data_IF_063813404703
#
_entry.id   IF_063813404703
#
_cell.length_a   1.000
_cell.length_b   1.000
_cell.length_c   1.000
_cell.angle_alpha   90.00
_cell.angle_beta   90.00
_cell.angle_gamma   90.00
#
_symmetry.space_group_name_H-M   'P 1'
#
loop_
_entity.id
_entity.type
_entity.pdbx_description
1 polymer ?
#
# COMPACT_ATOMS: atom_id res chain seq x y z
N UNK A 1 -0.78 -29.42 -55.79
CA UNK A 1 -0.21 -29.38 -54.56
C UNK A 1 0.96 -28.62 -54.01
N UNK A 2 1.50 -27.18 -53.40
CA UNK A 2 2.51 -27.05 -52.69
C UNK A 2 2.29 -26.65 -51.40
N UNK A 3 2.24 -27.04 -50.55
CA UNK A 3 1.93 -26.36 -49.35
C UNK A 3 2.86 -26.55 -48.05
N UNK A 4 3.72 -25.34 -48.46
CA UNK A 4 4.76 -24.49 -47.41
C UNK A 4 5.42 -23.32 -47.86
N UNK A 5 4.56 -22.34 -47.03
CA UNK A 5 5.64 -21.97 -46.01
C UNK A 5 4.80 -20.75 -44.50
N UNK A 6 5.66 -21.34 -43.52
CA UNK A 6 5.13 -20.70 -41.86
C UNK A 6 5.89 -19.55 -42.34
N UNK A 7 5.40 -18.32 -41.96
CA UNK A 7 5.88 -17.37 -41.23
C UNK A 7 4.57 -16.33 -39.97
N UNK A 8 4.58 -17.47 -38.95
CA UNK A 8 4.21 -16.61 -37.77
C UNK A 8 4.75 -15.31 -37.32
N UNK A 9 4.64 -14.53 -38.32
CA UNK A 9 4.71 -13.28 -38.24
C UNK A 9 4.54 -12.83 -36.78
N UNK A 10 4.67 -12.80 -35.45
CA UNK A 10 4.33 -12.21 -34.22
C UNK A 10 4.61 -10.62 -34.84
N UNK A 11 3.25 -9.79 -35.11
CA UNK A 11 2.83 -9.12 -35.79
C UNK A 11 4.11 -7.71 -35.07
N UNK A 12 3.61 -6.33 -35.52
CA UNK A 12 4.34 -5.24 -34.70
C UNK A 12 3.30 -4.96 -33.47
N UNK A 13 2.58 -5.39 -33.20
CA UNK A 13 1.61 -4.90 -31.95
C UNK A 13 1.97 -6.44 -31.41
N UNK A 14 1.72 -7.58 -31.31
CA UNK A 14 2.15 -8.84 -30.65
C UNK A 14 3.68 -8.84 -29.86
N UNK A 15 4.45 -8.16 -30.89
CA UNK A 15 5.85 -7.83 -30.25
C UNK A 15 6.01 -6.72 -29.35
N UNK A 16 4.91 -6.05 -29.64
CA UNK A 16 4.93 -4.77 -28.70
C UNK A 16 4.65 -5.38 -26.95
N UNK A 17 3.66 -6.18 -27.35
CA UNK A 17 2.75 -6.92 -26.13
C UNK A 17 4.04 -7.90 -25.65
N UNK A 18 4.54 -8.51 -25.99
CA UNK A 18 5.43 -9.55 -25.69
C UNK A 18 6.76 -8.68 -25.07
N UNK A 19 7.09 -7.60 -25.51
CA UNK A 19 8.48 -6.96 -25.17
C UNK A 19 7.81 -6.02 -23.64
N UNK A 20 6.81 -5.90 -23.74
CA UNK A 20 5.91 -4.62 -22.36
C UNK A 20 5.46 -6.00 -21.25
N UNK A 21 5.70 -7.43 -21.82
CA UNK A 21 5.15 -8.69 -20.97
C UNK A 21 6.40 -8.84 -20.22
N UNK A 22 7.60 -8.96 -20.85
CA UNK A 22 8.83 -9.43 -21.12
C UNK A 22 9.78 -8.62 -20.40
N UNK A 23 9.43 -7.24 -20.06
CA UNK A 23 9.68 -6.10 -19.54
C UNK A 23 10.48 -6.42 -17.89
N UNK A 24 11.67 -5.51 -16.97
CA UNK A 24 11.79 -5.93 -15.77
C UNK A 24 11.09 -4.96 -15.10
N UNK A 25 10.53 -4.02 -15.66
CA UNK A 25 9.55 -3.26 -14.84
C UNK A 25 8.16 -3.22 -15.11
N UNK A 26 7.72 -4.37 -15.78
CA UNK A 26 6.46 -5.44 -16.22
C UNK A 26 5.50 -5.03 -14.58
N UNK A 27 4.66 -4.35 -14.62
CA UNK A 27 3.78 -4.54 -13.25
C UNK A 27 4.03 -4.12 -11.97
N UNK A 28 5.54 -3.85 -12.06
CA UNK A 28 6.36 -2.41 -11.37
C UNK A 28 5.71 -1.31 -10.91
N UNK A 29 5.40 -0.59 -10.41
CA UNK A 29 4.62 0.99 -9.87
C UNK A 29 6.71 1.26 -10.79
N UNK A 30 6.20 2.80 -10.93
CA UNK A 30 7.32 3.48 -11.57
C UNK A 30 7.87 4.23 -10.77
N UNK A 31 9.12 4.48 -10.82
CA UNK A 31 10.29 4.92 -9.63
C UNK A 31 9.42 6.55 -9.45
N UNK A 32 8.98 6.97 -10.17
CA UNK A 32 8.34 8.03 -10.01
C UNK A 32 7.38 8.43 -9.30
N UNK A 33 6.87 7.00 -9.15
CA UNK A 33 5.66 6.72 -8.35
C UNK A 33 5.66 6.65 -6.30
N UNK A 34 7.09 6.11 -6.47
CA UNK A 34 7.21 5.62 -5.08
C UNK A 34 6.53 6.85 -3.95
N UNK A 35 7.20 8.38 -4.44
CA UNK A 35 6.64 9.53 -3.78
C UNK A 35 5.31 9.29 -3.36
N UNK A 36 4.49 9.17 -4.84
CA UNK A 36 3.23 9.63 -4.84
C UNK A 36 2.84 7.76 -3.86
N UNK A 37 3.13 6.86 -3.90
CA UNK A 37 2.85 5.91 -3.11
C UNK A 37 2.81 5.96 -1.30
N UNK A 38 3.96 6.30 -1.26
CA UNK A 38 4.74 6.52 0.55
C UNK A 38 3.60 7.90 0.56
N UNK A 39 3.16 8.85 0.17
CA UNK A 39 2.01 9.82 0.10
C UNK A 39 0.56 9.33 0.60
N UNK A 40 0.66 8.33 -0.16
CA UNK A 40 -0.87 7.72 0.03
C UNK A 40 -0.82 6.82 1.22
N UNK A 41 0.05 5.58 1.29
CA UNK A 41 0.62 5.29 2.45
C UNK A 41 0.81 6.04 3.48
N UNK A 42 1.14 7.01 4.15
CA UNK A 42 1.15 7.91 4.54
C UNK A 42 -0.22 8.64 4.94
N UNK A 43 -1.11 8.67 4.01
CA UNK A 43 -2.37 9.25 4.46
C UNK A 43 -3.66 8.13 5.07
N UNK A 44 -3.46 6.60 4.20
CA UNK A 44 -4.27 6.17 4.79
C UNK A 44 -4.09 5.57 6.18
N UNK A 45 -2.66 5.40 7.04
CA UNK A 45 -2.50 5.52 8.23
C UNK A 45 -2.72 6.69 8.95
N UNK A 46 -2.71 8.01 8.77
CA UNK A 46 -2.94 8.78 8.97
C UNK A 46 -4.69 9.21 9.87
N UNK A 47 -5.55 8.55 8.60
CA UNK A 47 -6.52 8.70 8.61
C UNK A 47 -7.32 7.48 9.30
N UNK A 48 -7.00 6.38 9.22
CA UNK A 48 -7.00 5.67 10.37
C UNK A 48 -6.58 5.81 12.09
N UNK A 49 -5.84 6.15 11.91
CA UNK A 49 -5.50 6.54 13.12
C UNK A 49 -6.51 7.75 13.70
N UNK A 50 -6.72 8.65 12.90
CA UNK A 50 -7.63 9.58 13.36
C UNK A 50 -8.86 9.19 13.54
N UNK A 51 -9.66 7.74 12.43
CA UNK A 51 -10.85 7.42 12.91
C UNK A 51 -10.85 6.60 14.22
N UNK A 52 -9.22 6.18 14.10
CA UNK A 52 -9.61 5.27 16.16
C UNK A 52 -9.53 6.72 17.54
N UNK A 53 -9.22 7.87 16.62
CA UNK A 53 -9.19 8.70 17.92
C UNK A 53 -10.71 9.24 18.02
N UNK A 54 -11.55 9.27 16.75
CA UNK A 54 -12.73 9.86 16.93
C UNK A 54 -13.77 8.84 17.15
N UNK A 55 -13.38 7.87 16.91
CA UNK A 55 -14.61 6.43 17.67
C UNK A 55 -15.12 6.62 18.57
N UNK A 56 -16.24 6.63 18.52
CA UNK A 56 -17.70 6.94 20.10
C UNK A 56 -17.86 5.59 20.28
N UNK A 57 -17.20 4.48 19.77
CA UNK A 57 -18.02 2.77 20.42
C UNK A 57 -17.01 2.02 19.86
N UNK A 58 -16.41 0.79 20.85
CA UNK A 58 -15.80 -0.01 20.76
C UNK A 58 -15.28 -0.99 19.09
N UNK A 59 -16.63 -0.62 18.95
CA UNK A 59 -16.68 -1.37 17.37
C UNK A 59 -15.87 -1.11 16.14
N UNK A 60 -16.18 0.45 16.71
CA UNK A 60 -15.53 1.46 15.27
C UNK A 60 -13.67 1.21 15.39
N UNK A 61 -13.45 1.51 17.01
CA UNK A 61 -12.43 2.02 17.51
C UNK A 61 -11.79 0.63 16.78
N UNK A 62 -12.29 -0.68 17.50
CA UNK A 62 -11.39 -2.07 16.92
C UNK A 62 -11.03 -2.00 15.40
N UNK A 63 -12.08 -1.51 14.94
CA UNK A 63 -12.25 -2.01 13.58
C UNK A 63 -11.19 -1.00 12.96
N UNK A 64 -10.67 0.24 13.11
CA UNK A 64 -9.99 1.82 12.77
C UNK A 64 -8.73 1.35 13.18
N UNK A 65 -8.34 0.32 14.57
CA UNK A 65 -7.06 -0.11 15.38
C UNK A 65 -6.10 -1.07 14.26
N UNK A 66 -7.36 -2.23 13.95
CA UNK A 66 -6.66 -3.50 13.21
C UNK A 66 -6.45 -2.52 11.34
N UNK A 67 -7.06 -1.54 11.09
CA UNK A 67 -6.75 -0.75 9.83
C UNK A 67 -5.67 0.11 9.69
N UNK A 68 -5.43 0.35 10.84
CA UNK A 68 -4.27 1.20 11.20
C UNK A 68 -3.02 0.08 11.05
N UNK A 69 -3.06 -1.03 11.86
CA UNK A 69 -1.99 -1.70 11.82
C UNK A 69 -1.81 -2.21 10.94
N UNK A 70 -2.83 -2.60 9.68
CA UNK A 70 -3.02 -3.48 8.27
C UNK A 70 -2.25 -2.56 7.01
N UNK A 71 -2.51 -0.72 7.64
CA UNK A 71 -1.83 -0.05 6.96
C UNK A 71 -0.26 -0.07 7.12
N UNK A 72 0.27 0.04 8.53
CA UNK A 72 1.42 0.14 8.95
C UNK A 72 2.29 -1.10 7.84
N UNK A 73 1.75 -1.90 8.53
CA UNK A 73 2.08 -3.43 7.57
C UNK A 73 2.99 -3.28 6.69
N UNK A 74 1.22 -3.34 5.31
CA UNK A 74 1.90 -3.36 4.25
C UNK A 74 2.38 -1.95 3.72
N UNK A 75 2.41 -0.97 4.38
CA UNK A 75 3.42 0.36 3.72
C UNK A 75 4.93 -0.07 4.32
N UNK A 76 5.22 -0.86 5.02
CA UNK A 76 6.57 -1.72 5.60
C UNK A 76 6.47 -2.69 4.23
N UNK A 77 6.41 -3.70 4.04
CA UNK A 77 5.97 -4.70 3.21
C UNK A 77 6.63 -4.18 1.56
N UNK A 78 5.63 -3.24 1.79
CA UNK A 78 6.09 -2.36 0.23
C UNK A 78 7.00 -1.18 0.13
N UNK A 79 8.07 -1.18 1.39
CA UNK A 79 9.51 -0.33 1.49
C UNK A 79 8.56 1.30 1.22
N UNK A 80 7.49 1.51 1.61
CA UNK A 80 7.04 2.82 1.39
C UNK A 80 7.42 3.09 2.60
N UNK A 81 8.07 2.69 3.65
CA UNK A 81 8.06 3.30 5.03
C UNK A 81 9.60 2.52 5.74
N UNK A 82 10.68 3.47 6.34
CA UNK A 82 11.16 2.18 7.08
C UNK A 82 10.61 1.92 8.50
N UNK A 83 11.67 1.04 9.44
CA UNK A 83 11.47 0.80 10.80
C UNK A 83 11.64 1.99 11.23
N UNK A 84 12.00 2.83 11.36
CA UNK A 84 12.05 3.84 11.90
C UNK A 84 10.81 5.00 11.56
N UNK A 85 10.10 4.77 10.92
CA UNK A 85 8.84 5.28 10.34
C UNK A 85 7.56 4.72 10.75
N UNK A 86 7.70 3.25 10.66
CA UNK A 86 6.94 2.27 11.25
C UNK A 86 6.76 2.31 13.19
N UNK A 87 8.36 2.72 13.56
CA UNK A 87 7.84 3.05 15.20
C UNK A 87 7.10 4.14 15.38
N UNK A 88 7.80 5.10 14.79
CA UNK A 88 6.44 6.44 15.02
C UNK A 88 5.07 6.67 14.61
N UNK A 89 4.81 5.34 13.80
CA UNK A 89 3.46 5.52 13.35
C UNK A 89 2.96 4.59 14.48
N UNK A 90 3.63 3.58 15.34
CA UNK A 90 3.16 2.56 15.83
C UNK A 90 2.84 3.42 17.73
N UNK A 91 3.87 4.73 18.41
CA UNK A 91 4.04 5.46 19.05
C UNK A 91 2.59 5.73 18.87
N UNK A 92 2.07 6.54 17.74
CA UNK A 92 0.99 7.19 17.78
C UNK A 92 -0.43 6.85 18.17
N UNK A 93 0.00 5.07 17.34
CA UNK A 93 -1.33 4.28 17.99
C UNK A 93 -1.43 3.90 19.34
N UNK A 94 -0.28 3.56 19.88
CA UNK A 94 -0.67 3.64 21.08
C UNK A 94 -0.88 4.31 22.41
N UNK A 95 -0.70 5.83 21.45
CA UNK A 95 -0.71 7.17 22.59
C UNK A 95 -2.46 7.20 21.99
N UNK A 96 -2.68 7.42 20.97
CA UNK A 96 -4.44 7.06 20.73
C UNK A 96 -5.14 5.86 21.61
N UNK A 97 -4.51 4.55 21.48
CA UNK A 97 -5.60 3.37 22.12
C UNK A 97 -5.05 3.92 24.21
N UNK A 98 -4.49 4.67 24.46
CA UNK A 98 -4.09 5.09 25.56
C UNK A 98 -5.44 5.70 26.20
N UNK A 99 -5.40 6.78 25.51
CA UNK A 99 -6.62 7.91 25.10
C UNK A 99 -7.63 7.21 25.47
N UNK A 100 -8.38 6.13 24.53
CA UNK A 100 -9.42 5.29 24.46
C UNK A 100 -9.88 4.22 25.20
N UNK A 101 -8.78 3.93 26.04
CA UNK A 101 -9.08 2.68 26.97
C UNK A 101 -9.01 3.71 28.73
N UNK A 102 -8.13 4.22 28.75
CA UNK A 102 -7.90 4.70 29.78
C UNK A 102 -8.68 6.31 30.05
N UNK A 103 -9.61 6.63 29.01
CA UNK A 103 -9.71 7.69 29.35
C UNK A 103 -9.52 9.18 30.23
N UNK A 104 -8.11 9.12 30.17
CA UNK A 104 -6.68 9.98 29.77
C UNK A 104 -7.50 11.43 28.93
N UNK A 105 -8.33 12.86 29.07
CA UNK A 105 -8.51 13.58 28.91
C UNK A 105 -7.13 14.62 28.68
N UNK A 106 -7.35 14.26 27.32
CA UNK A 106 -5.94 15.32 26.93
C UNK A 106 -5.84 17.24 27.84
#
# INVERSE_FOLDING_TARGET
>A
MNTSNSHSKTDQFDQTILNRLLAEDFGQPQLSDLAFYKLRAATQIGNAISAMRNATNQHDFTQALNQADAFITAALDYEFIDLSEKAVWLEEMAAVVRIQTIGESA
#
